data_IF_151932926109
#
_entry.id   IF_151932926109
#
_cell.length_a   1.000
_cell.length_b   1.000
_cell.length_c   1.000
_cell.angle_alpha   90.00
_cell.angle_beta   90.00
_cell.angle_gamma   90.00
#
_symmetry.space_group_name_H-M   'P 1'
#
loop_
_entity.id
_entity.type
_entity.pdbx_description
1 polymer ?
#
# COMPACT_ATOMS: atom_id res chain seq x y z
N UNK A 1 12.88 6.41 -31.51
CA UNK A 1 12.85 6.10 -31.04
C UNK A 1 12.64 6.11 -29.36
N UNK A 2 11.98 5.98 -29.82
CA UNK A 2 11.60 6.28 -28.92
C UNK A 2 11.54 6.13 -27.46
N UNK A 3 11.40 4.89 -27.75
CA UNK A 3 10.91 4.21 -26.76
C UNK A 3 10.59 4.60 -25.26
N UNK A 4 11.77 5.03 -24.97
CA UNK A 4 12.33 5.23 -23.86
C UNK A 4 11.27 6.08 -22.94
N UNK A 5 10.81 6.79 -23.38
CA UNK A 5 9.53 7.27 -22.74
C UNK A 5 8.29 6.29 -22.43
N UNK A 6 8.06 5.27 -23.09
CA UNK A 6 6.93 4.19 -22.72
C UNK A 6 7.67 3.42 -21.16
N UNK A 7 8.86 3.85 -21.07
CA UNK A 7 9.28 3.01 -20.21
C UNK A 7 9.22 3.26 -19.02
N UNK A 8 8.68 4.76 -18.99
CA UNK A 8 9.24 5.52 -17.83
C UNK A 8 7.05 5.67 -16.87
N UNK A 9 6.91 4.99 -15.62
CA UNK A 9 5.75 5.24 -15.59
C UNK A 9 5.37 6.91 -14.74
N UNK A 10 4.33 7.17 -15.09
CA UNK A 10 3.98 8.66 -14.36
C UNK A 10 3.94 8.45 -12.92
N UNK A 11 4.45 10.23 -12.44
CA UNK A 11 4.17 9.76 -10.69
C UNK A 11 2.78 9.31 -10.54
N UNK A 12 1.28 9.40 -11.27
CA UNK A 12 0.14 9.02 -10.98
C UNK A 12 0.22 7.26 -10.37
N UNK A 13 1.14 6.49 -11.89
CA UNK A 13 1.18 5.21 -11.58
C UNK A 13 1.69 4.97 -10.76
N UNK A 14 3.06 5.31 -10.15
CA UNK A 14 3.71 5.09 -9.14
C UNK A 14 3.34 5.27 -7.50
N UNK A 15 2.70 6.75 -7.61
CA UNK A 15 1.26 6.61 -6.39
C UNK A 15 0.88 5.34 -6.18
N UNK A 16 0.35 4.74 -7.22
CA UNK A 16 -0.93 3.63 -6.96
C UNK A 16 -0.30 2.36 -6.74
N UNK A 17 1.39 2.54 -6.68
CA UNK A 17 1.41 0.92 -5.73
C UNK A 17 1.95 1.17 -4.77
N UNK A 18 1.17 0.65 -3.64
CA UNK A 18 0.83 0.62 -2.00
C UNK A 18 1.47 -0.78 -2.08
N UNK A 19 1.78 -0.39 -0.11
CA UNK A 19 2.60 -1.30 0.65
C UNK A 19 1.89 -1.76 1.31
N UNK A 20 1.35 -3.33 1.44
CA UNK A 20 0.95 -3.15 3.13
C UNK A 20 1.93 -4.18 4.02
N UNK A 21 2.90 -3.96 5.27
CA UNK A 21 3.06 -4.24 5.99
C UNK A 21 2.54 -5.06 7.06
N UNK A 22 2.46 -6.81 7.16
CA UNK A 22 1.78 -7.44 8.23
C UNK A 22 2.36 -8.62 8.61
N UNK A 23 1.63 -9.39 9.06
CA UNK A 23 2.36 -10.77 8.99
C UNK A 23 1.34 -11.54 8.99
N UNK A 24 1.80 -13.16 8.67
CA UNK A 24 0.97 -14.13 8.40
C UNK A 24 -0.38 -14.40 9.33
N UNK A 25 0.39 -14.28 10.42
CA UNK A 25 -1.24 -14.39 11.61
C UNK A 25 -1.71 -13.20 12.38
N UNK A 26 -1.35 -12.30 11.14
CA UNK A 26 -2.05 -10.91 11.99
C UNK A 26 -3.31 -11.21 11.41
N UNK A 27 -4.62 -11.42 12.15
CA UNK A 27 -5.91 -11.54 11.55
C UNK A 27 -6.14 -10.26 11.06
N UNK A 28 -6.13 -9.27 11.18
CA UNK A 28 -6.76 -7.53 10.75
C UNK A 28 -5.69 -7.52 9.33
N UNK A 29 -4.29 -7.78 9.45
CA UNK A 29 -3.84 -8.23 8.36
C UNK A 29 -4.52 -8.43 7.56
N UNK A 30 -4.66 -10.00 7.45
CA UNK A 30 -5.94 -10.70 6.30
C UNK A 30 -7.08 -9.94 5.98
N UNK A 31 -7.45 -9.45 7.29
CA UNK A 31 -8.78 -8.50 6.51
C UNK A 31 -8.29 -7.18 5.64
N UNK A 32 -7.71 -6.59 5.92
CA UNK A 32 -7.34 -5.24 4.88
C UNK A 32 -6.95 -5.58 3.91
N UNK A 33 -6.23 -6.67 3.52
CA UNK A 33 -5.63 -7.74 2.45
C UNK A 33 -6.91 -7.90 1.59
N UNK A 34 -7.81 -8.50 2.31
CA UNK A 34 -9.33 -9.16 1.33
C UNK A 34 -9.79 -7.53 0.95
N UNK A 35 -9.84 -7.14 1.71
CA UNK A 35 -10.46 -5.48 1.37
C UNK A 35 -10.07 -4.83 0.73
N UNK A 36 -8.72 -4.64 0.58
CA UNK A 36 -8.16 -4.09 -0.68
C UNK A 36 -7.83 -5.23 -2.13
N UNK A 37 -8.02 -6.32 -1.71
CA UNK A 37 -8.43 -6.92 -2.97
C UNK A 37 -9.88 -6.82 -3.95
N UNK A 38 -11.00 -6.64 -2.65
CA UNK A 38 -12.16 -6.25 -3.14
C UNK A 38 -12.32 -4.94 -3.73
N UNK A 39 -11.60 -3.79 -3.44
CA UNK A 39 -11.90 -2.84 -3.77
C UNK A 39 -10.61 -2.62 -5.48
N UNK A 40 -9.88 -3.72 -5.28
CA UNK A 40 -9.35 -3.16 -6.63
C UNK A 40 -10.22 -3.27 -7.96
N UNK A 41 -11.33 -3.92 -7.70
CA UNK A 41 -12.87 -4.23 -8.53
C UNK A 41 -13.14 -3.14 -9.32
N UNK A 42 -13.04 -1.90 -7.94
CA UNK A 42 -14.27 -0.63 -8.09
C UNK A 42 -12.18 0.32 -8.53
N UNK A 43 -11.57 0.57 -7.88
CA UNK A 43 -10.75 1.35 -8.21
C UNK A 43 -8.95 1.15 -8.61
N UNK A 44 -8.42 1.64 -9.36
CA UNK A 44 -7.55 1.29 -9.73
C UNK A 44 -5.67 1.61 -8.89
N UNK A 45 -5.78 0.25 -8.65
CA UNK A 45 -3.96 0.64 -7.86
C UNK A 45 -3.68 -0.85 -7.68
N UNK A 46 -2.25 -1.09 -7.17
CA UNK A 46 -1.80 -2.27 -6.99
C UNK A 46 -1.70 -2.05 -5.92
N UNK A 47 -1.39 -2.97 -4.93
CA UNK A 47 -0.42 -3.56 -3.61
C UNK A 47 0.49 -4.77 -3.42
N UNK A 48 1.75 -4.79 -2.68
CA UNK A 48 2.37 -5.40 -2.70
C UNK A 48 2.48 -6.17 -1.06
N UNK A 49 2.10 -7.42 -0.07
CA UNK A 49 2.27 -7.58 0.97
C UNK A 49 3.68 -7.29 1.35
N UNK A 50 3.81 -6.98 2.24
CA UNK A 50 5.68 -7.59 2.77
C UNK A 50 5.28 -8.15 4.47
N UNK A 51 6.34 -8.84 4.68
CA UNK A 51 6.22 -9.56 5.84
C UNK A 51 6.90 -9.19 6.42
N UNK A 52 6.65 -7.93 7.86
CA UNK A 52 7.96 -7.42 8.71
C UNK A 52 8.77 -8.25 9.35
N UNK A 53 8.64 -9.50 9.26
CA UNK A 53 9.49 -10.13 10.29
C UNK A 53 10.68 -10.60 9.14
N UNK A 54 10.36 -9.89 7.62
CA UNK A 54 11.80 -10.16 6.92
C UNK A 54 12.96 -9.56 7.28
N UNK A 55 12.89 -8.39 8.28
CA UNK A 55 13.55 -7.15 8.40
C UNK A 55 12.88 -6.69 9.71
N UNK A 56 14.06 -6.69 10.84
CA UNK A 56 14.59 -6.05 12.11
C UNK A 56 13.80 -4.73 12.08
N UNK A 57 14.36 -4.06 11.42
CA UNK A 57 13.69 -2.67 11.66
C UNK A 57 11.95 -2.39 10.83
N UNK A 58 12.20 -3.34 10.34
CA UNK A 58 10.24 -3.41 10.42
C UNK A 58 9.50 -3.57 11.56
N UNK A 59 10.04 -4.41 12.03
CA UNK A 59 9.35 -5.09 13.14
C UNK A 59 9.34 -3.87 14.25
N UNK A 60 10.55 -3.31 14.52
CA UNK A 60 10.79 -2.25 15.29
C UNK A 60 9.88 -1.21 15.26
N UNK A 61 9.77 -0.72 14.14
CA UNK A 61 9.09 0.65 12.93
C UNK A 61 7.50 0.16 13.74
N UNK A 62 7.25 -0.72 13.18
CA UNK A 62 5.76 -1.39 12.57
C UNK A 62 4.75 -2.25 13.34
N UNK A 63 5.38 -2.65 14.44
CA UNK A 63 5.25 -3.97 14.76
C UNK A 63 4.41 -3.80 15.73
N UNK A 64 3.95 -2.75 16.44
CA UNK A 64 2.45 -2.63 17.22
C UNK A 64 1.51 -2.07 16.33
N UNK A 65 1.87 -1.84 15.15
CA UNK A 65 1.18 -0.82 14.26
C UNK A 65 0.29 -1.96 13.03
N UNK A 66 0.52 -2.69 12.59
CA UNK A 66 0.68 -3.88 11.33
C UNK A 66 -1.24 -4.20 11.05
N UNK A 67 -1.93 -4.22 10.46
CA UNK A 67 -1.35 -3.59 9.01
C UNK A 67 -0.98 -2.01 9.34
N UNK A 68 0.06 -2.15 8.35
CA UNK A 68 0.17 -0.58 8.10
C UNK A 68 -0.17 -0.63 6.66
N UNK A 69 -0.97 0.09 6.14
CA UNK A 69 -1.19 0.98 4.27
C UNK A 69 -0.34 1.92 3.86
N UNK A 70 0.69 1.74 3.13
CA UNK A 70 1.57 2.84 2.86
C UNK A 70 1.76 3.76 1.59
N UNK A 71 2.16 4.43 1.08
CA UNK A 71 2.44 4.06 -0.54
C UNK A 71 4.06 3.74 -0.86
N UNK A 72 4.38 2.91 -2.00
CA UNK A 72 5.56 2.30 -1.83
C UNK A 72 6.40 3.92 -2.76
N UNK A 73 5.80 4.97 -2.89
CA UNK A 73 6.79 6.48 -3.81
C UNK A 73 6.79 7.02 -3.04
N UNK A 74 5.88 7.55 -2.04
CA UNK A 74 6.29 8.52 -1.45
C UNK A 74 6.57 8.27 0.42
N UNK A 75 6.45 6.97 0.57
CA UNK A 75 6.66 6.28 1.87
C UNK A 75 5.63 7.15 3.24
N UNK A 76 4.12 7.39 2.69
CA UNK A 76 3.70 8.60 3.26
C UNK A 76 2.56 7.19 3.63
N UNK A 77 2.86 6.81 5.20
CA UNK A 77 1.49 6.09 6.15
C UNK A 77 0.07 6.57 5.80
N UNK A 78 -0.51 5.45 4.73
CA UNK A 78 -2.24 6.02 4.56
C UNK A 78 -3.37 5.55 5.87
N UNK A 79 -3.17 4.39 6.18
CA UNK A 79 -3.48 4.08 7.89
C UNK A 79 -3.31 2.66 7.71
N UNK A 80 -3.39 2.71 9.48
CA UNK A 80 -2.99 1.17 9.67
C UNK A 80 -3.80 0.53 10.76
N UNK A 81 -4.19 -0.79 11.16
CA UNK A 81 -5.13 -1.18 12.11
C UNK A 81 -6.02 -1.58 10.90
N UNK A 82 -6.91 -0.99 10.50
CA UNK A 82 -8.29 -0.65 9.49
C UNK A 82 -7.99 -0.42 8.58
N UNK A 83 -8.83 -0.22 7.23
CA UNK A 83 -8.41 -0.06 5.84
C UNK A 83 -9.46 1.18 5.93
N UNK A 84 -8.81 2.33 5.88
CA UNK A 84 -9.57 3.73 5.99
C UNK A 84 -9.49 4.63 4.64
N UNK A 85 -11.12 4.00 3.96
CA UNK A 85 -11.53 4.06 2.68
C UNK A 85 -11.28 5.58 2.41
N UNK A 86 -11.77 6.93 3.21
CA UNK A 86 -11.11 7.97 3.12
C UNK A 86 -9.99 8.18 2.93
N UNK A 87 -9.32 7.91 3.73
CA UNK A 87 -7.87 8.33 3.55
C UNK A 87 -6.91 7.55 2.33
N UNK A 88 -7.72 6.41 1.72
CA UNK A 88 -7.12 6.03 0.34
C UNK A 88 -7.19 6.64 -0.87
N UNK A 89 -8.53 7.07 -0.67
CA UNK A 89 -9.24 7.68 -1.27
C UNK A 89 -8.59 9.58 -1.63
N UNK A 90 -8.43 9.93 -0.72
CA UNK A 90 -7.67 11.32 -0.24
C UNK A 90 -6.06 11.31 -0.78
N UNK A 91 -5.81 10.12 -0.48
CA UNK A 91 -4.26 9.84 -1.00
C UNK A 91 -4.13 10.37 -2.42
N UNK A 92 -4.94 8.76 -3.06
CA UNK A 92 -5.29 8.44 -4.69
C UNK A 92 -5.22 9.84 -5.27
N UNK A 93 -6.61 10.74 -4.86
CA UNK A 93 -7.20 11.59 -5.12
C UNK A 93 -5.92 12.94 -5.65
N UNK A 94 -4.92 12.61 -4.77
CA UNK A 94 -3.94 13.86 -5.25
C UNK A 94 -3.22 13.51 -6.34
N UNK A 95 -3.16 12.33 -7.04
CA UNK A 95 -2.26 11.89 -8.09
C UNK A 95 -3.30 11.71 -9.26
N UNK A 96 -4.22 12.45 -9.33
CA UNK A 96 -5.38 11.77 -10.73
C UNK A 96 -4.82 12.35 -11.92
#
# INVERSE_FOLDING_TARGET
MTRENDAVPSDADQARKLIVYGREECHLCQEMILALRSLQAQVSFDFQVVDIDSDPELVARYGDKIPVLLSSFTRQEICHYFLDLAALDDYLAKFR
#
